data_IF_328711645678
#
_entry.id   IF_328711645678
#
_cell.length_a   1.000
_cell.length_b   1.000
_cell.length_c   1.000
_cell.angle_alpha   90.00
_cell.angle_beta   90.00
_cell.angle_gamma   90.00
#
_symmetry.space_group_name_H-M   'P 1'
#
loop_
_entity.id
_entity.type
_entity.pdbx_description
1 polymer ?
#
# COMPACT_ATOMS: atom_id res chain seq x y z
N UNK A 1 11.39 -1.82 -5.93
CA UNK A 1 10.67 -2.36 -5.31
C UNK A 1 9.56 -2.30 -5.78
N UNK A 2 8.77 -3.30 -6.76
CA UNK A 2 7.08 -2.94 -6.83
C UNK A 2 6.30 -3.58 -5.83
N UNK A 3 5.68 -2.68 -5.90
CA UNK A 3 4.29 -2.74 -4.58
C UNK A 3 3.61 -4.32 -5.24
N UNK A 4 3.42 -5.39 -3.89
CA UNK A 4 2.36 -6.02 -4.60
C UNK A 4 1.03 -5.69 -4.35
N UNK A 5 0.25 -4.42 -3.71
CA UNK A 5 -0.76 -4.11 -4.12
C UNK A 5 -0.87 -2.40 -4.43
N UNK A 6 -1.53 -1.59 -4.71
CA UNK A 6 -1.73 -0.22 -4.97
C UNK A 6 -0.87 0.57 -3.88
N UNK A 7 -0.34 1.23 -4.23
CA UNK A 7 0.44 2.01 -3.23
C UNK A 7 -0.13 3.05 -2.52
N UNK A 8 -1.57 3.19 -2.33
CA UNK A 8 -2.42 3.51 -1.81
C UNK A 8 -3.20 2.80 -0.44
N UNK A 9 -2.67 1.43 -0.69
CA UNK A 9 -3.03 -0.11 0.53
C UNK A 9 -2.36 0.35 1.57
N UNK A 10 -3.32 0.15 2.99
CA UNK A 10 -2.94 0.59 3.66
C UNK A 10 -1.95 -0.82 4.62
N UNK A 11 -0.97 -0.17 5.49
CA UNK A 11 -0.11 -1.69 6.04
C UNK A 11 -0.76 -1.76 7.20
N UNK A 12 0.00 -3.19 7.96
CA UNK A 12 -0.88 -3.46 9.20
C UNK A 12 -0.02 -2.64 9.99
N UNK A 13 -0.94 -2.07 11.23
CA UNK A 13 -0.46 -1.52 11.83
C UNK A 13 0.74 -2.13 13.13
N UNK A 14 0.68 -3.52 13.23
CA UNK A 14 1.59 -4.36 14.06
C UNK A 14 2.95 -4.02 12.89
N UNK A 15 2.77 -3.36 11.87
CA UNK A 15 4.13 -3.82 10.92
C UNK A 15 5.18 -2.37 10.51
N UNK A 16 4.36 -1.54 11.33
CA UNK A 16 4.93 0.03 10.93
C UNK A 16 6.21 0.02 11.00
N UNK A 17 7.01 -0.74 11.72
CA UNK A 17 8.61 -0.38 12.49
C UNK A 17 9.50 -0.62 10.80
N UNK A 18 8.69 -1.63 10.19
CA UNK A 18 9.60 -1.78 8.75
C UNK A 18 8.32 -2.18 7.75
N UNK A 19 7.96 -0.58 6.96
CA UNK A 19 6.71 -0.55 6.02
C UNK A 19 7.44 -1.06 4.58
N UNK A 20 8.69 -1.78 4.46
CA UNK A 20 9.24 -2.36 3.27
C UNK A 20 8.80 -3.58 3.20
N UNK A 21 8.27 -4.40 4.89
CA UNK A 21 8.61 -5.75 4.44
C UNK A 21 7.06 -6.16 5.11
N UNK A 22 5.96 -4.68 5.55
CA UNK A 22 5.07 -4.57 5.95
C UNK A 22 3.93 -5.59 5.21
N UNK A 23 3.00 -6.19 5.93
CA UNK A 23 1.84 -6.83 5.75
C UNK A 23 0.41 -5.85 5.09
N UNK A 24 0.05 -5.77 4.00
CA UNK A 24 -1.18 -5.17 3.25
C UNK A 24 -2.32 -5.32 4.02
N UNK A 25 -2.89 -4.17 4.25
CA UNK A 25 -4.40 -4.53 5.15
C UNK A 25 -5.55 -4.41 3.53
N UNK A 26 -5.45 -5.95 2.96
CA UNK A 26 -5.87 -6.34 1.58
C UNK A 26 -6.79 -7.20 1.91
N UNK A 27 -7.69 -7.86 0.86
CA UNK A 27 -8.39 -8.88 1.25
C UNK A 27 -9.32 -8.90 -0.36
N UNK A 28 -8.61 -10.86 -0.58
CA UNK A 28 -9.40 -11.08 -1.58
C UNK A 28 -10.99 -11.63 -1.95
N UNK A 29 -11.33 -11.98 -2.71
CA UNK A 29 -12.85 -12.99 -2.70
C UNK A 29 -12.46 -13.88 -4.03
N UNK A 30 -12.48 -14.95 -3.21
CA UNK A 30 -12.51 -16.44 -4.05
C UNK A 30 -13.87 -16.71 -4.26
N UNK A 31 -13.76 -17.46 -5.60
CA UNK A 31 -15.37 -18.22 -5.39
C UNK A 31 -14.94 -19.88 -6.34
N UNK A 32 -15.24 -20.55 -5.64
CA UNK A 32 -14.48 -21.83 -7.27
C UNK A 32 -13.23 -21.94 -7.06
N UNK A 33 -12.75 -21.36 -6.54
CA UNK A 33 -10.88 -21.67 -6.92
C UNK A 33 -10.55 -20.42 -7.59
N UNK A 34 -11.42 -19.07 -7.96
CA UNK A 34 -11.00 -18.43 -8.89
C UNK A 34 -11.27 -17.21 -8.20
N UNK A 35 -10.34 -16.41 -8.31
CA UNK A 35 -10.38 -14.41 -7.81
C UNK A 35 -11.51 -13.89 -8.27
N UNK A 36 -12.21 -13.18 -7.52
CA UNK A 36 -13.73 -12.59 -8.41
C UNK A 36 -13.83 -10.85 -7.77
N UNK A 37 -12.28 -10.89 -7.28
CA UNK A 37 -12.14 -9.56 -6.94
C UNK A 37 -11.72 -9.31 -5.21
N UNK A 38 -10.95 -8.07 -5.45
CA UNK A 38 -10.58 -7.37 -3.81
C UNK A 38 -10.05 -5.96 -3.83
N UNK A 39 -9.79 -5.80 -2.59
CA UNK A 39 -9.80 -4.46 -2.10
C UNK A 39 -8.74 -4.04 -1.06
N UNK A 40 -8.93 -3.04 -0.49
CA UNK A 40 -7.69 -2.61 0.56
C UNK A 40 -8.14 -1.39 1.22
N UNK A 41 -8.29 -1.87 2.62
CA UNK A 41 -8.25 -0.20 3.60
C UNK A 41 -7.13 1.20 3.04
N UNK A 42 -7.08 2.15 2.79
CA UNK A 42 -7.20 2.88 2.63
C UNK A 42 -5.59 3.92 3.27
N UNK A 43 -4.66 4.00 3.18
CA UNK A 43 -3.63 5.03 3.59
C UNK A 43 -4.77 6.48 3.73
N UNK A 44 -4.95 7.04 4.95
CA UNK A 44 -5.48 8.40 5.25
C UNK A 44 -4.37 9.23 5.87
N UNK A 45 -3.11 8.92 6.23
CA UNK A 45 -2.08 9.66 6.94
C UNK A 45 -1.38 10.01 6.00
N UNK A 46 -0.75 11.39 5.67
CA UNK A 46 0.17 12.18 4.47
C UNK A 46 1.06 11.03 4.73
N UNK A 47 2.11 11.39 6.09
CA UNK A 47 3.16 10.66 6.43
C UNK A 47 3.58 9.34 5.76
N UNK A 48 2.41 8.75 6.57
CA UNK A 48 2.86 7.25 6.21
C UNK A 48 2.62 6.81 4.34
N UNK A 49 1.32 7.93 3.68
CA UNK A 49 1.75 7.63 2.17
C UNK A 49 3.10 8.60 1.81
N UNK A 50 3.28 9.11 2.08
CA UNK A 50 4.51 9.72 1.68
C UNK A 50 6.11 9.07 1.63
N UNK A 51 5.92 7.89 2.78
CA UNK A 51 6.71 6.86 2.67
C UNK A 51 6.80 5.74 2.44
N UNK A 52 5.43 5.58 2.03
CA UNK A 52 5.01 4.19 1.17
C UNK A 52 5.44 4.66 -0.65
N UNK A 53 5.27 6.07 -0.69
CA UNK A 53 5.33 6.48 -1.96
C UNK A 53 7.41 6.24 -2.38
N UNK A 54 7.83 6.98 -1.34
CA UNK A 54 9.50 7.13 -1.17
C UNK A 54 9.70 5.31 -1.27
N UNK A 55 9.63 4.31 -0.61
CA UNK A 55 9.56 2.65 -0.34
C UNK A 55 9.40 2.13 -2.14
N UNK A 56 8.16 2.88 -2.91
CA UNK A 56 7.96 2.54 -4.21
C UNK A 56 8.96 2.99 -5.63
N UNK A 57 9.50 4.25 -5.37
CA UNK A 57 10.88 4.77 -5.59
C UNK A 57 9.90 6.22 -6.38
N UNK A 58 8.89 6.39 -5.77
CA UNK A 58 7.97 7.70 -6.41
C UNK A 58 8.66 9.06 -5.42
N UNK A 59 9.34 9.94 -5.96
CA UNK A 59 10.19 11.06 -5.31
C UNK A 59 9.68 11.72 -4.86
N UNK A 60 9.65 12.65 -3.88
CA UNK A 60 8.84 13.81 -3.50
C UNK A 60 8.65 14.88 -4.04
N UNK A 61 9.78 15.28 -4.99
CA UNK A 61 9.57 16.24 -6.38
C UNK A 61 8.05 15.82 -6.95
N UNK A 62 7.85 14.07 -7.54
CA UNK A 62 6.93 14.07 -8.45
C UNK A 62 5.48 13.76 -7.38
N UNK A 63 5.68 13.87 -6.16
CA UNK A 63 4.33 13.81 -5.11
C UNK A 63 3.74 15.54 -5.10
N UNK A 64 4.87 16.26 -4.92
CA UNK A 64 4.59 17.85 -4.72
C UNK A 64 3.68 18.78 -5.34
N UNK A 65 3.46 18.23 -7.04
CA UNK A 65 3.15 18.65 -7.75
C UNK A 65 3.64 20.19 -8.27
N UNK A 66 3.12 20.82 -8.98
CA UNK A 66 3.52 22.39 -9.23
C UNK A 66 2.77 23.09 -8.38
#
# INVERSE_FOLDING_TARGET
MQARHHPFTAPNPEDMNDLASARALAYDIVYNGVEIGGESLRIYKRNIQQKVLEIVGISMEQVSGP
#
